data_IF_045986478209
#
_entry.id   IF_045986478209
#
_cell.length_a   1.000
_cell.length_b   1.000
_cell.length_c   1.000
_cell.angle_alpha   90.00
_cell.angle_beta   90.00
_cell.angle_gamma   90.00
#
_symmetry.space_group_name_H-M   'P 1'
#
loop_
_entity.id
_entity.type
_entity.pdbx_description
1 polymer ?
#
# COMPACT_ATOMS: atom_id res chain seq x y z
N UNK A 1 23.21 -31.76 -19.61
CA UNK A 1 21.79 -31.70 -18.92
C UNK A 1 21.42 -30.10 -19.21
N UNK A 2 20.30 -29.77 -19.87
CA UNK A 2 20.22 -28.49 -20.59
C UNK A 2 20.11 -27.26 -20.11
N UNK A 3 21.14 -26.41 -20.98
CA UNK A 3 21.03 -25.00 -20.33
C UNK A 3 20.43 -24.19 -21.41
N UNK A 4 19.07 -24.30 -20.84
CA UNK A 4 17.90 -23.47 -21.11
C UNK A 4 18.40 -22.13 -22.06
N UNK A 5 18.18 -21.72 -23.31
CA UNK A 5 18.96 -20.26 -23.59
C UNK A 5 18.21 -19.52 -23.10
N UNK A 6 18.75 -18.59 -22.59
CA UNK A 6 17.76 -17.02 -22.19
C UNK A 6 16.59 -16.98 -23.41
N UNK A 7 16.86 -17.64 -24.71
CA UNK A 7 15.85 -17.10 -25.77
C UNK A 7 14.63 -17.62 -25.27
N UNK A 8 14.32 -18.96 -24.87
CA UNK A 8 13.76 -20.01 -24.30
C UNK A 8 12.78 -19.49 -23.90
N UNK A 9 13.41 -18.85 -22.48
CA UNK A 9 12.82 -17.81 -21.26
C UNK A 9 12.12 -17.09 -21.68
N UNK A 10 12.42 -16.16 -22.68
CA UNK A 10 12.24 -15.09 -23.15
C UNK A 10 10.85 -15.26 -23.91
N UNK A 11 10.50 -16.13 -24.83
CA UNK A 11 10.10 -16.92 -25.39
C UNK A 11 8.41 -17.32 -24.20
N UNK A 12 8.57 -18.23 -23.41
CA UNK A 12 7.58 -18.56 -22.97
C UNK A 12 7.36 -17.24 -22.01
N UNK A 13 8.20 -16.42 -21.64
CA UNK A 13 7.34 -15.13 -21.02
C UNK A 13 6.11 -14.24 -21.85
N UNK A 14 6.86 -14.18 -23.34
CA UNK A 14 6.09 -13.59 -23.68
C UNK A 14 4.61 -14.69 -24.68
N UNK A 15 4.74 -16.12 -24.28
CA UNK A 15 3.52 -16.14 -24.57
C UNK A 15 2.49 -16.52 -23.28
N UNK A 16 3.22 -16.60 -22.21
CA UNK A 16 1.93 -15.51 -20.59
C UNK A 16 1.66 -14.52 -21.00
N UNK A 17 2.49 -13.35 -21.17
CA UNK A 17 2.31 -12.28 -21.42
C UNK A 17 0.80 -12.31 -22.16
N UNK A 18 1.03 -13.19 -24.02
CA UNK A 18 -0.17 -12.90 -24.51
C UNK A 18 -1.54 -13.46 -24.42
N UNK A 19 -1.79 -14.52 -23.20
CA UNK A 19 -2.27 -14.83 -22.66
C UNK A 19 -3.08 -14.34 -21.24
N UNK A 20 -2.64 -13.81 -20.76
CA UNK A 20 -2.82 -13.27 -19.26
C UNK A 20 -3.00 -11.98 -19.40
N UNK A 21 -2.36 -11.15 -20.69
CA UNK A 21 -2.11 -9.56 -20.81
C UNK A 21 -0.93 -8.89 -19.82
N UNK A 22 -0.19 -8.17 -20.26
CA UNK A 22 0.81 -7.36 -19.37
C UNK A 22 0.51 -6.76 -18.35
N UNK A 23 -0.69 -6.53 -18.05
CA UNK A 23 -1.57 -6.07 -16.74
C UNK A 23 -1.52 -6.80 -15.56
N UNK A 24 -1.94 -8.00 -15.89
CA UNK A 24 -2.23 -8.80 -15.10
C UNK A 24 -1.30 -9.69 -14.58
N UNK A 25 -0.09 -10.03 -15.31
CA UNK A 25 1.06 -10.37 -14.65
C UNK A 25 2.06 -9.70 -13.44
N UNK A 26 1.49 -8.12 -13.30
CA UNK A 26 2.19 -7.50 -12.23
C UNK A 26 1.25 -7.23 -11.23
N UNK A 27 0.03 -7.80 -11.54
CA UNK A 27 -1.37 -7.52 -10.73
C UNK A 27 -1.08 -8.50 -9.64
N UNK A 28 -1.38 -9.59 -10.23
CA UNK A 28 -0.84 -10.98 -9.29
C UNK A 28 0.30 -11.08 -8.52
N UNK A 29 1.35 -11.19 -9.43
CA UNK A 29 2.40 -11.28 -8.56
C UNK A 29 2.88 -9.98 -7.19
N UNK A 30 2.27 -8.93 -7.60
CA UNK A 30 1.96 -7.66 -6.31
C UNK A 30 0.91 -8.55 -5.12
N UNK A 31 -0.48 -9.23 -5.74
CA UNK A 31 -1.62 -9.63 -4.77
C UNK A 31 -0.64 -10.98 -4.01
N UNK A 32 -0.15 -11.99 -4.63
CA UNK A 32 0.19 -13.25 -4.49
C UNK A 32 1.76 -12.59 -3.55
N UNK A 33 2.38 -11.99 -4.00
CA UNK A 33 3.61 -11.43 -3.03
C UNK A 33 2.86 -10.85 -1.64
N UNK A 34 1.68 -10.00 -1.76
CA UNK A 34 1.69 -9.75 -0.60
C UNK A 34 1.21 -10.65 0.36
N UNK A 35 0.70 -11.85 0.04
CA UNK A 35 -0.05 -12.81 0.74
C UNK A 35 1.71 -14.03 1.03
N UNK A 36 2.39 -14.17 0.63
CA UNK A 36 3.45 -15.15 0.30
C UNK A 36 4.29 -14.02 1.53
N UNK A 37 4.14 -12.46 1.75
CA UNK A 37 4.51 -11.53 2.76
C UNK A 37 4.70 -11.94 3.80
N UNK A 38 3.31 -12.07 4.15
CA UNK A 38 2.34 -12.24 5.69
C UNK A 38 2.61 -13.65 5.92
N UNK A 39 2.72 -14.84 4.78
CA UNK A 39 3.08 -15.88 5.22
C UNK A 39 4.49 -16.42 5.57
N UNK A 40 5.39 -15.57 4.80
CA UNK A 40 6.58 -15.81 5.20
C UNK A 40 7.33 -14.91 6.54
N UNK A 41 6.42 -13.87 7.15
CA UNK A 41 6.34 -13.31 8.28
C UNK A 41 5.74 -14.34 9.09
N UNK A 42 4.79 -14.63 9.07
CA UNK A 42 4.18 -16.12 10.32
C UNK A 42 5.37 -17.24 10.32
N UNK A 43 5.75 -17.73 9.09
CA UNK A 43 6.84 -18.47 8.93
C UNK A 43 8.37 -18.21 9.40
N UNK A 44 8.30 -17.02 9.67
CA UNK A 44 9.21 -16.70 10.08
C UNK A 44 9.69 -16.66 11.74
N UNK A 45 8.42 -15.84 12.35
CA UNK A 45 8.61 -15.99 13.66
C UNK A 45 8.38 -17.47 14.14
N UNK A 46 7.22 -18.56 13.46
CA UNK A 46 7.98 -20.03 13.82
C UNK A 46 9.48 -20.54 14.03
N UNK A 47 9.86 -20.15 13.10
CA UNK A 47 11.38 -20.97 12.97
C UNK A 47 12.25 -19.29 13.81
N UNK A 48 12.02 -18.44 14.43
CA UNK A 48 12.83 -17.75 15.14
C UNK A 48 12.84 -18.23 16.75
N UNK A 49 12.23 -18.74 17.00
CA UNK A 49 11.71 -19.46 18.08
C UNK A 49 12.37 -20.02 18.61
N UNK A 50 13.36 -20.63 17.51
CA UNK A 50 14.64 -21.88 17.96
C UNK A 50 16.03 -21.35 17.12
N UNK A 51 16.09 -19.86 16.68
CA UNK A 51 17.21 -19.45 16.51
C UNK A 51 17.82 -17.97 16.56
N UNK A 52 18.22 -17.63 16.61
CA UNK A 52 18.81 -15.75 16.74
C UNK A 52 18.73 -15.17 15.37
N UNK A 53 18.49 -13.85 15.33
CA UNK A 53 17.34 -13.34 13.65
C UNK A 53 18.97 -12.80 12.96
N UNK A 54 18.50 -13.10 11.76
CA UNK A 54 19.55 -12.43 10.92
C UNK A 54 18.64 -12.06 9.70
N UNK A 55 18.54 -10.89 9.13
CA UNK A 55 18.11 -10.26 7.66
C UNK A 55 16.88 -9.78 7.80
N UNK A 56 16.70 -8.43 8.25
CA UNK A 56 16.04 -7.51 8.31
C UNK A 56 16.97 -6.83 6.65
N UNK A 57 16.05 -6.72 5.48
CA UNK A 57 16.55 -6.02 4.44
C UNK A 57 15.87 -5.63 3.36
N UNK A 58 15.54 -4.93 3.09
CA UNK A 58 14.70 -3.77 2.25
C UNK A 58 13.78 -4.66 1.28
N UNK A 59 12.29 -4.36 1.34
CA UNK A 59 11.30 -4.23 0.66
C UNK A 59 10.00 -2.92 1.51
N UNK A 60 10.58 -1.99 0.87
CA UNK A 60 9.55 -0.92 1.29
C UNK A 60 9.20 -0.11 -0.08
N UNK A 61 8.90 -0.77 -1.29
CA UNK A 61 8.72 -0.30 -2.82
C UNK A 61 7.86 -0.70 -3.54
N UNK A 62 6.48 -1.14 -3.24
CA UNK A 62 5.40 -1.63 -4.50
C UNK A 62 4.40 -0.96 -4.55
N UNK A 63 3.85 -0.48 -2.90
CA UNK A 63 2.57 0.00 -2.60
C UNK A 63 2.32 1.64 -2.94
N UNK A 64 2.57 2.24 -3.97
CA UNK A 64 2.03 3.61 -4.63
C UNK A 64 1.63 3.60 -5.84
N UNK A 65 1.55 2.67 -6.50
CA UNK A 65 1.28 3.00 -8.11
C UNK A 65 0.40 2.66 -8.45
N UNK A 66 -1.35 2.15 -8.45
CA UNK A 66 -2.44 1.42 -9.08
C UNK A 66 -3.44 1.66 -8.46
N UNK A 67 -3.76 2.62 -7.30
CA UNK A 67 -4.82 3.19 -7.18
C UNK A 67 -5.19 4.45 -7.50
N UNK A 68 -5.56 5.46 -8.60
CA UNK A 68 -6.46 6.37 -8.63
C UNK A 68 -7.26 6.16 -9.78
N UNK A 69 -8.08 5.68 -9.49
CA UNK A 69 -9.17 6.51 -10.47
C UNK A 69 -9.67 7.41 -10.55
N UNK A 70 -9.25 8.96 -11.22
CA UNK A 70 -9.47 10.31 -10.75
C UNK A 70 -11.23 10.24 -11.98
N UNK A 71 -11.93 9.77 -10.95
CA UNK A 71 -13.58 9.75 -11.23
C UNK A 71 -14.52 9.41 -10.17
N UNK A 72 -14.10 10.33 -8.85
CA UNK A 72 -15.61 10.39 -8.04
C UNK A 72 -14.24 11.55 -6.79
N UNK A 73 -14.70 13.13 -7.35
CA UNK A 73 -14.99 14.60 -6.41
C UNK A 73 -15.29 14.10 -5.68
N UNK A 74 -15.65 13.28 -4.35
CA UNK A 74 -16.26 13.69 -3.18
C UNK A 74 -16.07 15.11 -2.51
N UNK A 75 -16.94 15.93 -2.22
CA UNK A 75 -16.54 16.94 -1.69
C UNK A 75 -16.46 16.75 -0.29
N UNK A 76 -14.68 17.27 -0.20
CA UNK A 76 -13.92 17.20 1.26
C UNK A 76 -14.06 18.91 1.43
N UNK A 77 -15.56 19.01 2.65
CA UNK A 77 -15.25 20.32 3.59
C UNK A 77 -13.47 20.12 4.09
N UNK A 78 -13.21 21.64 4.24
CA UNK A 78 -11.79 22.06 3.97
C UNK A 78 -11.83 22.17 6.12
N UNK A 79 -11.30 21.53 6.49
CA UNK A 79 -11.19 21.37 8.07
C UNK A 79 -10.79 23.19 8.47
N UNK A 80 -11.61 23.90 8.60
CA UNK A 80 -11.31 25.15 8.72
C UNK A 80 -12.23 25.93 9.20
N UNK A 81 -13.79 25.98 8.66
CA UNK A 81 -14.97 26.38 9.01
C UNK A 81 -15.19 26.74 10.51
N UNK A 82 -14.44 26.61 11.18
CA UNK A 82 -14.93 27.79 12.48
C UNK A 82 -14.11 28.76 13.18
N UNK A 83 -13.33 29.60 12.09
CA UNK A 83 -12.75 30.43 12.28
C UNK A 83 -14.20 31.83 11.69
N UNK A 84 -15.05 32.20 12.00
CA UNK A 84 -15.31 32.91 11.88
C UNK A 84 -17.10 33.24 12.82
N UNK A 85 -16.98 33.00 13.73
CA UNK A 85 -17.82 33.88 15.10
C UNK A 85 -17.16 34.59 15.97
N UNK A 86 -16.65 35.51 16.07
CA UNK A 86 -16.68 36.17 17.24
C UNK A 86 -16.60 37.54 16.10
N UNK A 87 -17.10 38.97 17.02
CA UNK A 87 -17.04 39.37 18.03
C UNK A 87 -18.84 39.57 18.56
N UNK A 88 -19.01 39.43 19.76
CA UNK A 88 -18.95 41.20 21.03
C UNK A 88 -18.81 40.57 22.01
N UNK A 89 -17.65 41.21 22.74
CA UNK A 89 -17.93 41.50 24.27
C UNK A 89 -18.54 42.57 24.16
N UNK A 90 -19.38 42.67 25.29
CA UNK A 90 -20.30 43.56 26.02
C UNK A 90 -20.63 42.73 27.60
N UNK A 91 -20.25 43.74 28.42
CA UNK A 91 -20.34 44.82 29.95
C UNK A 91 -20.49 43.69 30.44
N UNK A 92 -19.93 43.60 31.68
CA UNK A 92 -20.25 43.38 33.83
C UNK A 92 -21.59 44.30 33.52
N UNK A 93 -22.34 43.80 34.85
CA UNK A 93 -22.60 44.24 36.05
C UNK A 93 -22.83 43.41 37.34
N UNK A 94 -22.23 43.53 38.07
CA UNK A 94 -22.57 43.96 39.64
C UNK A 94 -23.75 43.07 40.14
N UNK A 95 -23.76 42.11 41.50
CA UNK A 95 -23.95 41.94 42.75
C UNK A 95 -25.78 41.77 42.63
N UNK A 96 -25.84 40.52 43.09
CA UNK A 96 -27.03 40.51 43.93
C UNK A 96 -27.25 38.92 44.62
N UNK A 97 -26.96 38.91 45.85
CA UNK A 97 -27.25 38.35 47.18
C UNK A 97 -26.78 39.03 48.53
#
# INVERSE_FOLDING_TARGET
MGNLKPLEIVLIIAVVLLLFGAKKLPDMARSLGKSARILKSEAKAMRKDDEPAAAATTEAAADQTAQQPAAARTIQAAPGDVTSSRPVSDAKPTTQS
#
